data_IF_768581054753
#
_entry.id   IF_768581054753
#
_cell.length_a   1.000
_cell.length_b   1.000
_cell.length_c   1.000
_cell.angle_alpha   90.00
_cell.angle_beta   90.00
_cell.angle_gamma   90.00
#
_symmetry.space_group_name_H-M   'P 1'
#
loop_
_entity.id
_entity.type
_entity.pdbx_description
1 polymer ?
#
# COMPACT_ATOMS: atom_id res chain seq x y z
N UNK A 1 31.47 66.43 14.81
CA UNK A 1 30.27 66.27 13.87
C UNK A 1 30.18 64.84 13.52
N UNK A 2 30.77 64.48 12.37
CA UNK A 2 30.51 63.40 11.99
C UNK A 2 30.55 62.23 12.54
N UNK A 3 30.76 62.06 13.08
CA UNK A 3 30.79 61.27 14.26
C UNK A 3 29.36 60.61 15.01
N UNK A 4 29.17 62.00 15.76
CA UNK A 4 27.63 61.62 16.10
C UNK A 4 26.07 61.58 15.24
N UNK A 5 26.94 61.81 13.98
CA UNK A 5 25.75 61.97 12.89
C UNK A 5 25.33 60.64 12.59
N UNK A 6 26.66 59.65 11.98
CA UNK A 6 26.82 58.55 11.81
C UNK A 6 26.91 57.33 13.18
N UNK A 7 26.36 57.54 14.43
CA UNK A 7 25.95 57.15 15.57
C UNK A 7 24.70 56.96 15.48
N UNK A 8 23.84 58.19 15.68
CA UNK A 8 22.14 58.66 15.41
C UNK A 8 21.65 57.77 14.50
N UNK A 9 22.55 58.01 13.06
CA UNK A 9 21.93 57.38 11.58
C UNK A 9 22.22 55.58 12.24
N UNK A 10 22.97 55.09 12.71
CA UNK A 10 23.15 53.27 12.88
C UNK A 10 21.83 52.89 14.41
N UNK A 11 21.85 54.04 14.81
CA UNK A 11 20.49 53.67 15.62
C UNK A 11 19.67 53.94 15.35
N UNK A 12 19.12 54.65 14.54
CA UNK A 12 17.96 55.03 13.94
C UNK A 12 17.63 53.29 12.47
N UNK A 13 18.74 53.12 11.93
CA UNK A 13 19.01 51.94 11.21
C UNK A 13 18.28 50.56 11.98
N UNK A 14 19.15 50.71 12.72
CA UNK A 14 18.75 49.58 13.82
C UNK A 14 17.43 49.12 14.56
N UNK A 15 16.96 50.40 15.23
CA UNK A 15 15.29 50.54 15.31
C UNK A 15 14.49 49.74 14.42
N UNK A 16 14.30 50.42 12.77
CA UNK A 16 13.92 50.26 11.63
C UNK A 16 13.70 48.68 11.18
N UNK A 17 15.31 48.10 11.15
CA UNK A 17 15.42 46.75 11.27
C UNK A 17 14.28 45.65 11.82
N UNK A 18 14.55 46.32 13.54
CA UNK A 18 13.80 45.62 14.37
C UNK A 18 12.21 45.89 14.48
N UNK A 19 11.84 46.81 14.00
CA UNK A 19 10.53 47.28 13.57
C UNK A 19 9.94 46.17 12.56
N UNK A 20 11.06 46.27 11.01
CA UNK A 20 10.72 45.17 9.81
C UNK A 20 10.72 43.95 10.40
N UNK A 21 11.66 43.28 11.08
CA UNK A 21 11.31 41.87 11.56
C UNK A 21 10.03 41.77 12.53
N UNK A 22 9.83 42.35 13.12
CA UNK A 22 8.45 42.64 13.86
C UNK A 22 7.07 42.48 13.06
N UNK A 23 7.06 43.22 12.11
CA UNK A 23 6.11 43.07 11.17
C UNK A 23 5.85 42.37 10.29
N UNK A 24 7.12 41.63 9.78
CA UNK A 24 7.48 40.63 9.19
C UNK A 24 7.19 39.01 9.95
N UNK A 25 7.31 38.87 11.60
CA UNK A 25 6.86 38.26 12.56
C UNK A 25 4.99 38.32 12.11
N UNK A 26 4.66 39.34 12.10
CA UNK A 26 2.85 39.30 12.40
C UNK A 26 2.57 39.29 11.44
N UNK A 27 2.73 39.56 9.85
CA UNK A 27 2.76 38.95 8.94
C UNK A 27 2.42 37.39 8.82
N UNK A 28 3.98 36.92 9.20
CA UNK A 28 3.89 35.16 9.13
C UNK A 28 2.44 34.70 9.67
N UNK A 29 1.97 35.43 11.34
CA UNK A 29 1.03 34.91 11.90
C UNK A 29 -0.24 35.31 11.56
N UNK A 30 -0.72 36.38 9.81
CA UNK A 30 -1.97 36.95 9.92
C UNK A 30 -2.44 35.72 8.75
N UNK A 31 -3.28 35.77 8.91
CA UNK A 31 -4.77 34.94 7.49
C UNK A 31 -3.94 35.45 5.77
N UNK A 32 -3.70 36.47 6.41
CA UNK A 32 -3.90 37.37 5.05
C UNK A 32 -2.06 37.19 4.17
N UNK A 33 -1.70 36.03 4.11
CA UNK A 33 -0.49 35.09 3.40
C UNK A 33 -0.84 35.96 1.96
N UNK A 34 0.21 35.80 1.06
CA UNK A 34 0.46 35.73 -0.07
C UNK A 34 -0.33 34.63 -1.15
N UNK A 35 -0.82 34.06 -0.40
CA UNK A 35 -1.64 32.64 -1.15
C UNK A 35 -2.99 32.98 -0.57
N UNK A 36 -3.03 33.42 0.12
CA UNK A 36 -4.79 33.99 0.31
C UNK A 36 -5.49 34.10 -0.85
N UNK A 37 -5.20 34.76 -1.92
CA UNK A 37 -5.72 35.50 -3.14
C UNK A 37 -6.02 34.19 -3.77
N UNK A 38 -5.06 33.05 -3.93
CA UNK A 38 -5.39 31.45 -4.77
C UNK A 38 -6.65 30.84 -4.10
N UNK A 39 -7.14 31.13 -3.00
CA UNK A 39 -8.02 30.49 -2.38
C UNK A 39 -9.50 31.25 -2.92
N UNK A 40 -10.53 29.75 -3.49
CA UNK A 40 -11.67 30.65 -3.88
C UNK A 40 -12.76 30.75 -2.40
N UNK A 41 -12.37 30.44 -1.30
CA UNK A 41 -13.15 31.01 -0.02
C UNK A 41 -12.04 30.90 1.05
N UNK A 42 -12.46 31.70 1.66
CA UNK A 42 -11.69 32.00 3.41
C UNK A 42 -12.31 31.09 3.98
N UNK A 43 -11.33 30.12 4.98
CA UNK A 43 -11.32 29.07 5.75
C UNK A 43 -12.56 30.23 6.81
N UNK A 44 -13.26 28.61 7.14
CA UNK A 44 -14.15 29.19 8.76
C UNK A 44 -12.61 29.41 9.80
N UNK A 45 -13.21 30.81 10.30
CA UNK A 45 -12.31 30.47 11.97
C UNK A 45 -12.04 29.54 12.89
N UNK A 46 -13.20 28.93 12.78
CA UNK A 46 -13.58 27.69 13.84
C UNK A 46 -14.13 26.94 13.22
N UNK A 47 -14.09 25.21 13.12
CA UNK A 47 -14.15 24.52 12.55
C UNK A 47 -15.53 23.69 13.49
N UNK A 48 -16.66 23.53 12.38
CA UNK A 48 -17.88 23.34 13.21
C UNK A 48 -17.76 21.84 14.02
N UNK A 49 -18.31 21.33 15.39
CA UNK A 49 -18.06 20.55 16.15
C UNK A 49 -18.48 19.18 15.10
N UNK A 50 -19.07 18.99 14.17
CA UNK A 50 -19.18 17.77 13.05
C UNK A 50 -18.15 17.57 12.09
N UNK A 51 -17.50 18.83 11.71
CA UNK A 51 -16.74 18.27 10.83
C UNK A 51 -15.61 18.15 11.61
N UNK A 52 -15.29 18.35 12.59
CA UNK A 52 -14.29 17.99 13.92
C UNK A 52 -14.36 16.66 14.31
N UNK A 53 -15.33 15.79 13.97
CA UNK A 53 -15.76 14.70 14.26
C UNK A 53 -15.77 13.88 13.44
N UNK A 54 -16.13 14.04 12.11
CA UNK A 54 -15.94 13.74 10.49
C UNK A 54 -14.37 13.69 10.53
N UNK A 55 -13.25 14.47 10.73
CA UNK A 55 -11.72 14.23 10.98
C UNK A 55 -11.33 13.18 11.49
N UNK A 56 -11.80 13.35 12.81
CA UNK A 56 -11.54 12.07 13.74
C UNK A 56 -11.64 10.76 13.81
N UNK A 57 -12.96 10.64 12.70
CA UNK A 57 -13.42 9.48 12.13
C UNK A 57 -12.32 9.31 10.60
N UNK A 58 -11.86 9.87 10.24
CA UNK A 58 -10.83 10.07 8.91
C UNK A 58 -9.97 9.37 9.65
N UNK A 59 -9.44 10.09 10.44
CA UNK A 59 -7.85 9.78 11.49
C UNK A 59 -8.04 8.27 12.20
N UNK A 60 -9.08 8.16 12.75
CA UNK A 60 -9.52 6.60 13.40
C UNK A 60 -9.02 5.63 12.33
N UNK A 61 -10.32 5.67 10.80
CA UNK A 61 -10.24 4.69 10.44
C UNK A 61 -9.14 4.49 9.36
N UNK A 62 -7.82 5.38 9.33
CA UNK A 62 -6.30 5.22 8.69
C UNK A 62 -5.71 3.83 9.56
N UNK A 63 -5.94 3.62 10.83
CA UNK A 63 -5.19 2.75 12.01
C UNK A 63 -6.17 2.07 12.79
N UNK A 64 -5.51 0.86 13.26
CA UNK A 64 -6.25 0.13 13.89
C UNK A 64 -6.62 0.69 15.25
N UNK A 65 -6.23 1.89 15.27
CA UNK A 65 -6.14 2.06 16.68
C UNK A 65 -5.49 1.77 18.04
N UNK A 66 -4.81 2.31 19.23
CA UNK A 66 -4.21 1.78 19.93
C UNK A 66 -4.11 0.42 20.77
N UNK A 67 -5.58 -0.27 20.66
CA UNK A 67 -5.28 -1.66 21.65
C UNK A 67 -4.58 -2.93 20.47
N UNK A 68 -4.57 -1.99 19.14
CA UNK A 68 -3.86 -3.36 17.83
C UNK A 68 -2.90 -2.36 17.28
N UNK A 69 -1.61 -1.98 18.38
CA UNK A 69 -0.21 -1.50 17.51
C UNK A 69 -0.47 -0.13 16.48
N UNK A 70 -1.68 0.54 16.36
CA UNK A 70 -1.46 1.08 15.52
C UNK A 70 -1.66 1.04 14.19
N UNK A 71 -1.63 -0.03 13.74
CA UNK A 71 -1.36 -0.78 12.06
C UNK A 71 -2.13 -0.18 11.21
N UNK A 72 -0.81 0.77 10.20
CA UNK A 72 -1.86 1.41 9.38
C UNK A 72 -2.37 0.72 8.19
N UNK A 73 -3.54 1.54 7.57
CA UNK A 73 -3.81 0.63 6.00
C UNK A 73 -2.95 0.82 4.99
N UNK A 74 -2.60 -0.06 4.34
CA UNK A 74 -1.56 0.53 3.62
C UNK A 74 -2.66 0.67 1.94
N UNK A 75 -1.78 1.16 1.17
CA UNK A 75 -2.31 1.13 -0.56
C UNK A 75 -2.51 0.33 -0.83
N UNK A 76 -3.62 -0.63 -1.56
CA UNK A 76 -3.81 -1.80 -2.59
C UNK A 76 -3.20 -1.46 -4.05
N UNK A 77 -1.49 -1.82 -3.92
CA UNK A 77 -0.73 -1.54 -4.98
C UNK A 77 -1.08 -3.25 -5.55
N UNK A 78 -0.89 -2.73 -6.93
CA UNK A 78 -1.31 -4.14 -7.78
C UNK A 78 -0.20 -5.14 -7.22
N UNK A 79 0.85 -5.57 -6.93
CA UNK A 79 1.74 -6.44 -6.34
C UNK A 79 1.38 -6.55 -4.86
N UNK A 80 0.93 -5.73 -3.61
CA UNK A 80 0.12 -6.49 -3.01
C UNK A 80 -1.18 -7.24 -3.42
N UNK A 81 -1.77 -6.42 -3.89
CA UNK A 81 -3.28 -7.39 -4.19
C UNK A 81 -3.41 -8.90 -5.34
N UNK A 82 -1.91 -9.08 -5.33
CA UNK A 82 -1.40 -10.46 -5.98
C UNK A 82 -0.65 -11.27 -4.58
N UNK A 83 -0.09 -10.86 -4.22
CA UNK A 83 0.32 -11.67 -2.52
C UNK A 83 -0.92 -11.81 -2.08
N UNK A 84 -2.05 -10.54 -1.76
CA UNK A 84 -2.40 -11.47 -0.91
C UNK A 84 -3.78 -12.67 -1.68
N UNK A 85 -3.77 -12.39 -3.20
CA UNK A 85 -4.54 -13.75 -3.35
C UNK A 85 -3.54 -14.60 -3.65
N UNK A 86 -2.74 -14.67 -3.48
CA UNK A 86 -1.64 -16.13 -3.38
C UNK A 86 -2.47 -16.67 -2.15
N UNK A 87 -1.79 -15.96 -1.35
CA UNK A 87 -2.55 -16.29 0.40
C UNK A 87 -3.82 -16.67 0.33
N UNK A 88 -4.95 -15.99 -0.21
CA UNK A 88 -6.25 -16.75 0.07
C UNK A 88 -6.48 -17.42 -0.68
N UNK A 89 -5.44 -17.74 -1.96
CA UNK A 89 -5.43 -19.57 -2.65
C UNK A 89 -4.16 -20.63 -2.17
N UNK A 90 -3.18 -20.09 -0.59
CA UNK A 90 -2.76 -21.37 -0.72
C UNK A 90 -2.78 -22.82 -0.66
N UNK A 91 -4.17 -23.04 -0.11
CA UNK A 91 -4.42 -24.48 -0.35
C UNK A 91 -4.58 -25.08 -1.57
N UNK A 92 -3.80 -25.08 -2.61
CA UNK A 92 -4.15 -25.11 -3.66
C UNK A 92 -2.64 -25.21 -4.74
N UNK A 93 -1.71 -24.21 -3.71
CA UNK A 93 -0.19 -24.37 -4.13
C UNK A 93 0.54 -25.31 -3.75
N UNK A 94 0.31 -26.05 -2.88
CA UNK A 94 1.50 -27.53 -2.49
C UNK A 94 -0.10 -28.43 -2.80
N UNK A 95 0.19 -29.60 -3.37
CA UNK A 95 -0.34 -30.89 -3.06
C UNK A 95 -0.75 -31.55 -1.57
N UNK A 96 0.48 -31.71 -0.92
CA UNK A 96 0.79 -32.26 0.36
C UNK A 96 0.56 -31.22 1.52
N UNK A 97 0.23 -30.09 1.56
CA UNK A 97 -0.17 -29.14 2.65
C UNK A 97 -1.65 -28.61 2.45
N UNK A 98 -2.32 -29.51 3.86
CA UNK A 98 -3.69 -29.20 3.93
C UNK A 98 -3.53 -28.08 4.85
N UNK A 99 -4.09 -26.96 4.54
CA UNK A 99 -4.44 -25.42 5.10
C UNK A 99 -6.37 -25.44 5.57
N UNK A 100 -6.31 -24.56 6.72
CA UNK A 100 -7.70 -24.61 7.24
C UNK A 100 -8.49 -23.68 6.05
N UNK A 101 -9.48 -24.01 6.01
CA UNK A 101 -10.34 -23.21 4.98
C UNK A 101 -10.40 -21.59 5.38
N UNK A 102 -10.40 -20.52 4.55
CA UNK A 102 -10.44 -19.31 4.76
C UNK A 102 -11.89 -19.38 5.26
N UNK A 103 -12.27 -18.71 6.57
CA UNK A 103 -13.62 -17.96 7.28
C UNK A 103 -13.61 -16.85 6.52
N UNK A 104 -13.17 -16.09 6.16
CA UNK A 104 -13.64 -14.66 5.14
C UNK A 104 -13.60 -14.14 4.07
N UNK A 105 -14.27 -13.47 3.06
CA UNK A 105 -14.76 -13.26 1.86
C UNK A 105 -13.97 -11.88 1.81
N UNK A 106 -12.79 -11.72 1.20
CA UNK A 106 -12.54 -10.30 1.02
C UNK A 106 -10.81 -9.93 1.75
N UNK A 107 -10.27 -9.21 1.19
CA UNK A 107 -8.92 -9.02 1.45
C UNK A 107 -8.57 -8.03 3.19
N UNK A 108 -7.56 -8.54 3.75
CA UNK A 108 -7.91 -7.33 5.59
C UNK A 108 -7.45 -6.34 5.11
N UNK A 109 -8.26 -5.57 5.65
CA UNK A 109 -8.52 -3.70 5.61
C UNK A 109 -6.85 -3.40 5.79
N UNK A 110 -6.50 -3.65 7.57
CA UNK A 110 -5.31 -3.47 8.04
C UNK A 110 -3.95 -4.55 8.02
N UNK A 111 -3.13 -4.60 7.11
CA UNK A 111 -2.12 -5.09 7.24
C UNK A 111 -0.67 -4.75 7.07
N UNK A 112 0.02 -5.81 7.58
CA UNK A 112 1.56 -5.09 7.55
C UNK A 112 2.26 -6.06 6.57
N UNK A 113 3.47 -6.00 5.27
CA UNK A 113 4.17 -6.95 4.97
C UNK A 113 5.52 -6.75 5.59
N UNK A 114 6.04 -7.66 6.73
CA UNK A 114 7.50 -8.19 7.18
C UNK A 114 8.36 -9.53 6.33
N UNK A 115 9.47 -9.24 6.60
CA UNK A 115 10.41 -9.91 6.06
C UNK A 115 11.02 -10.88 7.53
N UNK A 116 11.23 -12.06 7.49
CA UNK A 116 12.06 -13.34 8.36
C UNK A 116 12.99 -12.63 9.02
N UNK A 117 14.14 -12.73 9.46
CA UNK A 117 15.10 -12.40 9.93
C UNK A 117 15.65 -13.34 10.40
N UNK A 118 16.97 -13.78 9.64
CA UNK A 118 17.28 -15.22 9.96
C UNK A 118 18.07 -15.18 11.25
N UNK A 119 17.45 -16.14 12.05
CA UNK A 119 18.07 -17.14 13.41
C UNK A 119 19.76 -17.31 13.17
N UNK A 120 20.61 -16.57 14.03
CA UNK A 120 22.21 -17.27 14.00
C UNK A 120 22.51 -18.49 14.50
N UNK A 121 21.51 -19.23 15.18
CA UNK A 121 21.67 -20.33 15.37
C UNK A 121 21.55 -21.50 14.20
N UNK A 122 20.51 -21.62 13.78
CA UNK A 122 19.97 -22.30 12.70
C UNK A 122 21.12 -21.71 11.05
N UNK A 123 22.06 -22.12 10.88
CA UNK A 123 22.95 -21.53 9.58
C UNK A 123 22.18 -22.30 8.70
N UNK A 124 22.41 -23.70 8.66
CA UNK A 124 22.41 -25.14 7.55
C UNK A 124 20.72 -24.88 6.84
N UNK A 125 20.13 -24.64 7.51
CA UNK A 125 18.11 -25.39 7.08
C UNK A 125 17.66 -24.19 7.02
N UNK A 126 17.61 -23.15 8.18
CA UNK A 126 16.41 -21.66 7.30
C UNK A 126 16.80 -21.32 6.79
N UNK A 127 18.02 -20.88 6.56
CA UNK A 127 18.55 -19.62 6.11
C UNK A 127 18.50 -19.36 4.11
N UNK A 128 18.05 -18.63 4.19
CA UNK A 128 17.92 -18.33 2.38
C UNK A 128 19.15 -17.36 2.21
N UNK A 129 19.79 -17.85 1.11
CA UNK A 129 21.30 -17.25 0.64
C UNK A 129 20.53 -16.15 -0.40
N UNK A 130 21.36 -14.92 -0.26
CA UNK A 130 20.90 -13.39 -0.64
C UNK A 130 20.48 -13.88 -2.28
N UNK A 131 21.25 -14.33 -3.15
CA UNK A 131 20.51 -15.01 -4.47
C UNK A 131 18.79 -15.27 -4.57
N UNK A 132 18.59 -15.74 -3.58
CA UNK A 132 17.25 -16.40 -3.49
C UNK A 132 16.39 -15.61 -2.59
N UNK A 133 16.51 -14.56 -1.90
CA UNK A 133 15.87 -13.63 -1.43
C UNK A 133 15.34 -12.94 -2.55
N UNK A 134 13.84 -12.58 -2.63
CA UNK A 134 12.72 -11.89 -3.41
C UNK A 134 11.99 -11.08 -2.81
N UNK A 135 11.63 -9.78 -3.74
CA UNK A 135 10.83 -8.54 -2.76
C UNK A 135 9.47 -9.02 -2.77
N UNK A 136 8.93 -9.95 -2.99
CA UNK A 136 7.64 -10.19 -3.05
C UNK A 136 6.99 -11.78 -3.20
N UNK A 137 6.21 -12.13 -2.13
CA UNK A 137 5.92 -13.64 -1.83
C UNK A 137 5.62 -14.58 -3.80
N UNK A 138 4.87 -13.43 -4.43
CA UNK A 138 4.59 -13.90 -5.84
C UNK A 138 6.09 -13.95 -6.79
N UNK A 139 7.43 -13.40 -6.75
CA UNK A 139 8.47 -13.49 -7.23
C UNK A 139 8.86 -14.94 -6.55
N UNK A 140 8.98 -15.18 -4.95
CA UNK A 140 9.73 -16.26 -4.36
C UNK A 140 9.42 -17.84 -5.28
N UNK A 141 8.09 -18.10 -5.19
CA UNK A 141 7.10 -18.61 -6.03
C UNK A 141 7.12 -18.67 -7.45
N UNK A 142 7.45 -17.81 -8.21
CA UNK A 142 7.75 -17.86 -9.48
C UNK A 142 9.17 -18.30 -9.96
N UNK A 143 10.12 -18.12 -9.02
CA UNK A 143 11.56 -18.46 -8.83
C UNK A 143 11.84 -19.66 -8.73
N UNK A 144 10.52 -20.45 -8.61
CA UNK A 144 11.33 -21.65 -7.43
C UNK A 144 10.80 -22.81 -9.00
N UNK A 145 11.16 -24.17 -9.51
CA UNK A 145 11.32 -24.82 -10.38
C UNK A 145 10.30 -25.95 -10.70
N UNK A 146 9.92 -26.35 -9.20
CA UNK A 146 9.14 -27.52 -9.25
C UNK A 146 7.70 -26.88 -9.02
N UNK A 147 7.55 -25.66 -8.50
CA UNK A 147 6.35 -24.68 -8.41
C UNK A 147 5.33 -24.68 -10.13
N UNK A 148 6.51 -24.52 -10.24
CA UNK A 148 6.42 -24.01 -12.28
C UNK A 148 5.89 -24.96 -12.42
N UNK A 149 6.64 -26.39 -12.54
CA UNK A 149 6.58 -27.50 -13.69
C UNK A 149 4.79 -28.47 -13.46
N UNK A 150 4.67 -27.89 -11.84
CA UNK A 150 3.72 -29.16 -11.12
C UNK A 150 2.32 -27.56 -12.30
N UNK A 151 2.22 -26.68 -11.90
CA UNK A 151 1.76 -25.70 -12.23
C UNK A 151 1.00 -25.41 -13.43
N UNK A 152 2.22 -25.94 -14.21
CA UNK A 152 1.89 -25.97 -16.10
C UNK A 152 1.02 -27.38 -15.97
N UNK A 153 1.73 -28.75 -15.46
CA UNK A 153 1.04 -29.52 -15.86
C UNK A 153 -0.31 -29.91 -15.54
N UNK A 154 -0.68 -29.17 -14.10
CA UNK A 154 -2.51 -29.39 -13.69
C UNK A 154 -2.94 -28.38 -14.70
N UNK A 155 -2.48 -26.92 -14.95
CA UNK A 155 -3.35 -26.08 -16.13
C UNK A 155 -3.38 -27.17 -17.57
N UNK A 156 -2.50 -27.87 -18.13
CA UNK A 156 -2.78 -28.26 -18.78
C UNK A 156 -3.74 -29.40 -19.01
N UNK A 157 -3.92 -29.81 -17.89
CA UNK A 157 -4.86 -31.07 -17.34
C UNK A 157 -6.06 -30.73 -17.15
N UNK A 158 -6.43 -29.07 -16.50
CA UNK A 158 -8.27 -28.81 -16.40
C UNK A 158 -8.50 -28.41 -17.47
N UNK A 159 -7.51 -27.32 -18.38
CA UNK A 159 -7.78 -26.94 -19.74
C UNK A 159 -8.31 -28.02 -20.99
N UNK A 160 -7.51 -29.39 -20.88
CA UNK A 160 -7.63 -30.56 -21.48
C UNK A 160 -9.41 -31.18 -21.16
N UNK A 161 -9.71 -30.94 -19.42
CA UNK A 161 -11.05 -31.51 -19.22
C UNK A 161 -12.17 -30.37 -19.36
N UNK A 162 -11.75 -29.42 -19.50
CA UNK A 162 -12.95 -28.09 -19.94
C UNK A 162 -12.83 -28.24 -21.21
N UNK A 163 -11.62 -28.13 -22.17
CA UNK A 163 -12.06 -28.36 -23.69
C UNK A 163 -13.32 -29.87 -23.99
N UNK A 164 -13.03 -31.33 -23.28
CA UNK A 164 -13.02 -32.12 -23.68
C UNK A 164 -14.80 -31.97 -22.93
N UNK A 165 -14.80 -31.58 -22.07
CA UNK A 165 -17.12 -30.95 -21.54
C UNK A 165 -17.34 -29.64 -22.59
N UNK A 166 -16.75 -29.51 -23.39
CA UNK A 166 -17.04 -27.94 -24.03
C UNK A 166 -17.82 -28.50 -25.15
N UNK A 167 -18.75 -27.33 -25.74
CA UNK A 167 -19.56 -27.06 -26.99
C UNK A 167 -19.02 -27.30 -28.02
N UNK A 168 -17.63 -27.37 -28.00
CA UNK A 168 -16.79 -27.88 -29.14
C UNK A 168 -16.96 -29.44 -29.74
N UNK A 169 -16.76 -30.26 -28.01
CA UNK A 169 -16.76 -31.03 -28.02
C UNK A 169 -17.83 -32.17 -28.60
N UNK A 170 -18.86 -31.69 -27.86
CA UNK A 170 -20.26 -31.78 -28.09
C UNK A 170 -21.11 -31.75 -29.89
N UNK A 171 -20.34 -30.76 -30.00
CA UNK A 171 -20.36 -30.42 -31.68
C UNK A 171 -20.22 -31.32 -32.42
N UNK A 172 -18.57 -31.90 -32.04
CA UNK A 172 -17.99 -32.96 -32.95
C UNK A 172 -18.84 -34.37 -32.68
N UNK A 173 -18.88 -34.92 -30.97
CA UNK A 173 -19.73 -35.95 -31.39
C UNK A 173 -21.26 -36.15 -32.10
N UNK A 174 -21.54 -35.17 -32.09
CA UNK A 174 -22.73 -34.96 -33.06
C UNK A 174 -22.71 -34.98 -34.22
N UNK A 175 -21.85 -34.56 -34.77
CA UNK A 175 -21.15 -34.67 -36.39
C UNK A 175 -20.86 -35.93 -36.67
N UNK A 176 -19.80 -36.72 -35.89
CA UNK A 176 -19.78 -37.77 -36.13
C UNK A 176 -20.81 -38.65 -36.09
N UNK A 177 -21.86 -38.55 -35.36
CA UNK A 177 -22.95 -39.37 -35.34
C UNK A 177 -24.14 -39.36 -36.04
N UNK A 178 -23.99 -38.32 -37.07
CA UNK A 178 -24.54 -38.06 -38.21
C UNK A 178 -23.85 -38.55 -39.17
N UNK A 179 -22.64 -38.91 -39.38
CA UNK A 179 -21.69 -39.29 -40.77
C UNK A 179 -21.85 -41.01 -40.70
N UNK A 180 -22.57 -41.47 -39.73
CA UNK A 180 -22.03 -42.59 -39.54
C UNK A 180 -23.63 -43.69 -39.82
N UNK A 181 -24.16 -43.09 -40.49
CA UNK A 181 -25.56 -43.72 -40.94
C UNK A 181 -25.43 -43.39 -42.24
#
# INVERSE_FOLDING_TARGET
MLITLIAWAKDSIGQSRTEFFKCAHLMKRSIMGPDFEKKEAVPPYKESKQALKLKRKVEKEKTTGAGWFNMKAPELTEELTNDLKVLKMRATMDPKRFYKKNDRDGFPKYFQVGTVVDNPVDFYHSRIPKKQRKRTMVEELLADAEFRSYNKKKYKQVITEKAASGKRHRKKNKLHKKQGN
#
